data_IF_362303657350
#
_entry.id   IF_362303657350
#
_cell.length_a   1.000
_cell.length_b   1.000
_cell.length_c   1.000
_cell.angle_alpha   90.00
_cell.angle_beta   90.00
_cell.angle_gamma   90.00
#
_symmetry.space_group_name_H-M   'P 1'
#
loop_
_entity.id
_entity.type
_entity.pdbx_description
1 polymer ?
#
# COMPACT_ATOMS: atom_id res chain seq x y z
N UNK A 1 -3.90 -28.84 22.81
CA UNK A 1 -2.93 -27.74 22.12
C UNK A 1 -3.79 -27.46 21.06
N UNK A 2 -4.68 -26.21 21.23
CA UNK A 2 -5.08 -25.25 20.20
C UNK A 2 -4.21 -24.83 19.61
N UNK A 3 -3.85 -24.97 18.33
CA UNK A 3 -3.49 -24.35 17.49
C UNK A 3 -4.27 -23.07 16.70
N UNK A 4 -4.73 -21.88 17.33
CA UNK A 4 -5.51 -20.96 17.02
C UNK A 4 -4.65 -20.13 16.36
N UNK A 5 -4.51 -20.13 15.00
CA UNK A 5 -3.71 -19.41 13.96
C UNK A 5 -4.75 -19.78 12.40
N UNK A 6 -5.81 -19.53 12.51
CA UNK A 6 -6.42 -19.18 12.00
C UNK A 6 -6.62 -17.81 11.28
N UNK A 7 -5.08 -17.36 10.58
CA UNK A 7 -5.17 -16.60 9.53
C UNK A 7 -6.02 -16.28 8.93
N UNK A 8 -7.44 -16.17 8.95
CA UNK A 8 -8.53 -15.34 8.01
C UNK A 8 -7.80 -14.62 7.48
N UNK A 9 -7.90 -15.25 5.71
CA UNK A 9 -7.00 -14.31 4.84
C UNK A 9 -7.92 -13.27 4.79
N UNK A 10 -7.08 -11.66 5.12
CA UNK A 10 -6.78 -10.31 4.98
C UNK A 10 -6.50 -10.63 3.59
N UNK A 11 -7.04 -10.99 2.53
CA UNK A 11 -7.64 -10.19 0.84
C UNK A 11 -8.28 -9.49 0.50
N UNK A 12 -9.12 -9.03 1.40
CA UNK A 12 -10.27 -7.98 1.36
C UNK A 12 -10.10 -6.82 0.95
N UNK A 13 -8.29 -6.44 0.44
CA UNK A 13 -8.50 -4.83 -0.14
C UNK A 13 -7.04 -5.12 -1.14
N UNK A 14 -8.12 -5.85 -2.55
CA UNK A 14 -6.99 -5.28 -3.74
C UNK A 14 -6.58 -4.18 -3.53
N UNK A 15 -6.80 -2.85 -3.11
CA UNK A 15 -6.29 -1.40 -3.35
C UNK A 15 -5.00 -1.82 -1.74
N UNK A 16 -3.93 -1.43 -3.03
CA UNK A 16 -2.52 -0.86 -1.94
C UNK A 16 -2.30 0.30 -1.64
N UNK A 17 -2.29 1.01 -0.43
CA UNK A 17 -1.40 1.63 -0.31
C UNK A 17 -0.70 2.30 -0.52
N UNK A 18 0.22 3.57 -1.05
CA UNK A 18 0.84 4.02 -1.57
C UNK A 18 1.06 5.37 -1.28
N UNK A 19 2.65 6.13 -1.13
CA UNK A 19 3.37 7.04 -0.16
C UNK A 19 4.15 7.77 -1.51
N UNK A 20 3.52 8.92 -1.10
CA UNK A 20 4.53 9.59 -2.23
C UNK A 20 6.11 10.08 -1.25
N UNK A 21 6.88 9.68 -2.40
CA UNK A 21 8.31 9.75 -1.31
C UNK A 21 8.72 11.86 -1.08
N UNK A 22 7.87 12.11 -1.82
CA UNK A 22 8.59 13.39 -2.13
C UNK A 22 7.97 14.32 -0.96
N UNK A 23 6.73 14.45 -0.71
CA UNK A 23 5.50 14.96 0.50
C UNK A 23 5.07 14.61 1.18
N UNK A 24 5.24 13.19 1.08
CA UNK A 24 4.59 11.94 2.41
C UNK A 24 3.00 12.13 2.01
N UNK A 25 2.48 12.04 1.16
CA UNK A 25 0.95 12.13 0.27
C UNK A 25 0.82 10.89 0.70
N UNK A 26 -0.27 10.29 1.33
CA UNK A 26 -0.71 8.47 0.95
C UNK A 26 -1.97 8.26 0.41
N UNK A 27 -1.85 7.86 -0.64
CA UNK A 27 -3.28 7.56 -1.25
C UNK A 27 -3.64 5.87 -1.26
N UNK A 28 -5.05 5.51 -0.78
CA UNK A 28 -4.86 3.90 -1.56
C UNK A 28 -5.65 3.52 -3.40
N UNK A 29 -5.24 2.94 -4.02
CA UNK A 29 -5.45 2.35 -5.36
C UNK A 29 -4.91 1.33 -5.90
N UNK A 30 -5.58 0.35 -6.31
CA UNK A 30 -5.46 -0.94 -6.78
C UNK A 30 -4.31 -1.05 -7.66
N UNK A 31 -4.07 -0.11 -8.30
CA UNK A 31 -2.73 0.06 -9.27
C UNK A 31 -1.86 0.88 -8.98
N UNK A 32 -0.39 1.38 -9.58
CA UNK A 32 0.61 2.24 -9.44
C UNK A 32 -0.52 3.60 -9.90
N UNK A 33 -0.52 4.65 -8.80
CA UNK A 33 -1.17 6.36 -9.45
C UNK A 33 0.02 6.78 -10.28
N UNK A 34 0.90 6.38 -10.43
CA UNK A 34 2.28 7.10 -11.34
C UNK A 34 2.83 8.50 -10.52
N UNK A 35 2.51 9.06 -11.05
CA UNK A 35 2.68 10.45 -9.96
C UNK A 35 2.08 11.37 -9.27
N UNK A 36 2.68 12.01 -8.34
CA UNK A 36 1.88 12.99 -7.19
C UNK A 36 1.23 13.92 -7.66
N UNK A 37 0.13 14.36 -7.80
CA UNK A 37 -0.56 15.47 -8.59
C UNK A 37 -0.30 16.72 -7.66
N UNK A 38 0.40 16.90 -6.10
CA UNK A 38 0.84 18.25 -5.73
C UNK A 38 1.83 18.43 -5.37
N UNK A 39 2.64 17.39 -6.24
CA UNK A 39 4.24 17.85 -5.91
C UNK A 39 5.20 17.28 -6.96
N UNK A 40 4.61 16.82 -7.61
CA UNK A 40 5.56 15.97 -8.89
C UNK A 40 6.31 14.96 -8.91
N UNK A 41 6.07 14.04 -7.19
CA UNK A 41 6.93 12.84 -6.80
C UNK A 41 6.13 11.64 -6.96
N UNK A 42 7.20 10.41 -7.49
CA UNK A 42 6.81 9.22 -7.34
C UNK A 42 6.24 8.51 -5.94
N UNK A 43 4.82 7.58 -6.41
CA UNK A 43 4.19 6.71 -5.29
C UNK A 43 4.58 5.59 -5.10
N UNK A 44 5.45 5.28 -3.81
CA UNK A 44 6.13 4.10 -3.93
C UNK A 44 4.67 3.09 -3.08
N UNK A 45 4.29 2.11 -3.19
CA UNK A 45 3.28 0.83 -2.42
C UNK A 45 4.45 0.77 -1.22
N UNK A 46 3.19 0.68 -0.25
CA UNK A 46 3.73 0.73 1.06
C UNK A 46 3.46 -0.85 1.45
N UNK A 47 2.30 -1.64 0.89
CA UNK A 47 1.59 -3.04 0.87
C UNK A 47 3.06 -3.98 0.49
N UNK A 48 3.83 -3.44 -0.71
CA UNK A 48 5.04 -4.38 -0.99
C UNK A 48 5.90 -4.10 0.19
N UNK A 49 6.13 -4.66 1.52
CA UNK A 49 7.45 -4.67 2.72
C UNK A 49 8.78 -5.09 1.36
N UNK A 50 9.38 -3.36 1.92
CA UNK A 50 11.01 -3.82 1.07
C UNK A 50 11.06 -5.09 2.61
N UNK A 51 12.01 -6.12 1.78
CA UNK A 51 12.62 -7.06 2.43
C UNK A 51 13.87 -6.78 2.26
#
# INVERSE_FOLDING_TARGET
MPHDQDVEGDTSDISSEYECLQCGKIVRAETSPGECAECGGEFQNRAKSLE
#
